data_IF_728542954452
#
_entry.id   IF_728542954452
#
_cell.length_a   1.000
_cell.length_b   1.000
_cell.length_c   1.000
_cell.angle_alpha   90.00
_cell.angle_beta   90.00
_cell.angle_gamma   90.00
#
_symmetry.space_group_name_H-M   'P 1'
#
loop_
_entity.id
_entity.type
_entity.pdbx_description
1 polymer ?
#
# COMPACT_ATOMS: atom_id res chain seq x y z
N UNK A 1 -27.04 27.36 -12.76
CA UNK A 1 -26.68 25.92 -12.52
C UNK A 1 -27.05 24.98 -13.24
N UNK A 2 -26.81 24.71 -14.36
CA UNK A 2 -27.26 23.11 -14.91
C UNK A 2 -26.39 22.10 -14.72
N UNK A 3 -27.34 20.94 -14.01
CA UNK A 3 -26.83 19.94 -13.42
C UNK A 3 -27.12 18.72 -14.63
N UNK A 4 -26.09 18.04 -14.48
CA UNK A 4 -26.40 16.62 -15.51
C UNK A 4 -27.07 14.96 -14.68
N UNK A 5 -27.80 14.90 -15.12
CA UNK A 5 -28.62 13.53 -14.20
C UNK A 5 -28.01 12.45 -14.66
N UNK A 6 -27.54 11.42 -14.06
CA UNK A 6 -26.98 10.35 -14.30
C UNK A 6 -27.73 9.19 -13.50
N UNK A 7 -28.51 8.58 -14.46
CA UNK A 7 -29.02 6.94 -13.82
C UNK A 7 -28.26 6.13 -13.37
N UNK A 8 -28.39 5.43 -11.97
CA UNK A 8 -27.84 3.95 -11.87
C UNK A 8 -28.52 2.69 -12.00
N UNK A 9 -28.46 1.82 -12.32
CA UNK A 9 -29.21 0.87 -12.47
C UNK A 9 -28.33 -0.44 -11.41
N UNK A 10 -29.37 -0.85 -9.87
CA UNK A 10 -28.32 -1.52 -9.17
C UNK A 10 -28.15 -2.88 -9.46
N UNK A 11 -29.15 -3.45 -10.60
CA UNK A 11 -29.22 -4.97 -10.35
C UNK A 11 -29.15 -5.90 -11.79
N UNK A 12 -28.29 -4.77 -12.67
CA UNK A 12 -27.84 -5.78 -13.85
C UNK A 12 -26.87 -6.27 -13.52
N UNK A 13 -26.44 -8.01 -13.78
CA UNK A 13 -25.46 -8.46 -14.12
C UNK A 13 -24.40 -7.62 -15.54
N UNK A 14 -23.83 -7.44 -15.51
CA UNK A 14 -22.52 -6.27 -16.42
C UNK A 14 -23.28 -6.75 -18.03
N UNK A 15 -24.09 -6.78 -18.61
CA UNK A 15 -24.73 -7.37 -19.93
C UNK A 15 -24.09 -6.97 -21.41
N UNK A 16 -23.09 -6.36 -20.92
CA UNK A 16 -22.31 -5.30 -22.19
C UNK A 16 -21.04 -5.14 -21.65
N UNK A 17 -19.93 -5.53 -20.65
CA UNK A 17 -18.83 -4.92 -20.23
C UNK A 17 -18.96 -3.56 -19.85
N UNK A 18 -20.03 -3.02 -19.37
CA UNK A 18 -20.01 -2.04 -19.23
C UNK A 18 -20.44 -1.47 -17.56
N UNK A 19 -19.38 -1.04 -16.65
CA UNK A 19 -19.46 -0.35 -15.24
C UNK A 19 -20.81 0.65 -15.56
N UNK A 20 -21.54 1.17 -14.19
CA UNK A 20 -21.91 1.94 -13.80
C UNK A 20 -20.96 2.97 -13.01
N UNK A 21 -21.38 4.23 -13.05
CA UNK A 21 -20.67 4.89 -11.87
C UNK A 21 -21.07 5.07 -10.69
N UNK A 22 -20.08 4.58 -9.53
CA UNK A 22 -20.22 4.38 -7.88
C UNK A 22 -20.81 5.98 -7.92
N UNK A 23 -22.08 5.82 -7.47
CA UNK A 23 -22.48 6.97 -6.49
C UNK A 23 -21.90 7.45 -5.59
N UNK A 24 -20.92 6.89 -4.57
CA UNK A 24 -20.16 7.36 -3.29
C UNK A 24 -18.63 8.16 -3.42
N UNK A 25 -18.59 8.22 -4.62
CA UNK A 25 -17.31 8.90 -4.98
C UNK A 25 -18.03 10.53 -5.28
N UNK A 26 -16.83 11.47 -4.56
CA UNK A 26 -17.14 13.04 -4.73
C UNK A 26 -16.91 13.93 -6.20
N UNK A 27 -16.07 13.04 -7.20
CA UNK A 27 -15.34 13.34 -8.18
C UNK A 27 -14.84 12.10 -9.10
N UNK A 28 -14.64 12.76 -10.42
CA UNK A 28 -14.77 11.20 -11.40
C UNK A 28 -13.63 12.45 -12.69
N UNK A 29 -12.24 11.59 -12.81
CA UNK A 29 -11.84 11.49 -14.08
C UNK A 29 -11.89 10.44 -14.92
N UNK A 30 -12.38 10.87 -16.39
CA UNK A 30 -12.74 10.15 -17.18
C UNK A 30 -11.52 10.26 -18.32
N UNK A 31 -10.87 9.11 -18.06
CA UNK A 31 -9.18 8.43 -19.37
C UNK A 31 -9.69 8.37 -20.37
N UNK A 32 -9.62 8.37 -21.38
CA UNK A 32 -10.18 8.30 -22.85
C UNK A 32 -8.91 7.63 -23.65
N UNK A 33 -8.74 6.52 -23.60
CA UNK A 33 -7.61 6.07 -25.10
C UNK A 33 -8.01 5.93 -26.53
N UNK A 34 -9.32 6.60 -26.67
CA UNK A 34 -9.88 6.82 -27.78
C UNK A 34 -10.20 5.27 -28.55
N UNK A 35 -10.04 4.07 -27.67
CA UNK A 35 -11.01 2.82 -28.19
C UNK A 35 -12.03 2.37 -27.43
N UNK A 36 -13.12 1.73 -27.82
CA UNK A 36 -14.08 1.43 -27.14
C UNK A 36 -14.55 0.44 -27.00
N UNK A 37 -15.02 0.22 -25.46
CA UNK A 37 -14.91 -1.08 -24.41
C UNK A 37 -13.60 -1.76 -24.18
N UNK A 38 -13.11 -1.20 -24.07
CA UNK A 38 -11.62 -1.77 -23.70
C UNK A 38 -10.98 -0.64 -21.99
N UNK A 39 -10.87 -1.77 -21.30
CA UNK A 39 -10.83 -0.96 -19.98
C UNK A 39 -9.52 -1.71 -19.64
N UNK A 40 -8.55 -0.30 -20.58
CA UNK A 40 -6.56 -0.47 -20.50
C UNK A 40 -6.68 0.67 -20.45
N UNK A 41 -4.79 0.80 -20.02
CA UNK A 41 -4.48 2.38 -19.98
C UNK A 41 -4.83 2.81 -18.49
N UNK A 42 -5.83 2.99 -17.98
CA UNK A 42 -6.45 3.74 -16.60
C UNK A 42 -5.27 3.83 -15.48
N UNK A 43 -5.06 2.25 -15.55
CA UNK A 43 -3.67 2.06 -14.40
C UNK A 43 -2.21 2.94 -14.69
N UNK A 44 -2.04 3.07 -15.71
CA UNK A 44 -0.78 3.99 -16.47
C UNK A 44 -0.95 5.73 -15.61
N UNK A 45 -2.31 6.27 -16.16
CA UNK A 45 -2.45 7.60 -15.21
C UNK A 45 -2.77 7.59 -14.23
N UNK A 46 -3.17 6.57 -13.47
CA UNK A 46 -3.97 6.21 -12.20
C UNK A 46 -2.12 6.43 -11.30
N UNK A 47 -1.30 5.89 -11.67
CA UNK A 47 0.26 5.68 -10.92
C UNK A 47 1.09 6.78 -11.26
N UNK A 48 0.80 7.71 -12.45
CA UNK A 48 1.66 8.70 -13.08
C UNK A 48 0.87 10.25 -12.12
N UNK A 49 -0.35 10.20 -12.54
CA UNK A 49 -0.91 11.16 -11.18
C UNK A 49 -0.54 10.57 -9.66
N UNK A 50 -0.87 9.56 -8.97
CA UNK A 50 -0.05 9.57 -8.07
C UNK A 50 1.59 9.77 -7.70
N UNK A 51 2.10 9.64 -8.93
CA UNK A 51 3.57 9.76 -8.30
C UNK A 51 3.79 11.07 -8.46
N UNK A 52 3.03 11.67 -9.61
CA UNK A 52 3.24 13.36 -9.50
C UNK A 52 2.75 14.31 -8.33
N UNK A 53 1.63 13.83 -7.31
CA UNK A 53 0.58 14.37 -6.26
C UNK A 53 2.07 13.77 -5.05
N UNK A 54 3.12 12.49 -5.18
CA UNK A 54 3.66 12.03 -3.96
C UNK A 54 5.44 12.91 -4.37
N UNK A 55 5.21 13.45 -5.37
CA UNK A 55 6.80 14.32 -6.12
C UNK A 55 6.25 15.64 -5.42
N UNK A 56 5.37 16.48 -5.61
CA UNK A 56 5.13 17.47 -5.51
C UNK A 56 5.10 18.30 -4.24
N UNK A 57 6.94 18.93 -3.49
CA UNK A 57 6.88 19.01 -2.02
C UNK A 57 5.91 21.00 -2.21
N UNK A 58 5.34 21.19 -0.85
CA UNK A 58 5.23 22.13 -0.73
C UNK A 58 6.38 23.09 -0.10
N UNK A 59 6.81 24.04 -0.55
CA UNK A 59 7.82 24.88 -0.12
C UNK A 59 7.89 25.01 1.53
N UNK A 60 7.04 24.66 2.38
CA UNK A 60 7.33 24.65 3.54
C UNK A 60 6.95 22.93 4.34
N UNK A 61 6.32 22.39 3.56
CA UNK A 61 5.65 20.87 3.58
C UNK A 61 6.55 19.59 3.53
N UNK A 62 6.41 18.72 4.46
CA UNK A 62 6.43 17.09 3.89
C UNK A 62 5.68 17.17 2.71
N UNK A 63 6.35 16.31 1.58
CA UNK A 63 5.23 15.44 0.69
C UNK A 63 4.68 14.93 0.70
N UNK A 64 3.53 14.95 0.06
CA UNK A 64 2.24 13.91 0.30
C UNK A 64 2.32 12.52 -0.20
N UNK A 65 2.47 11.81 1.07
CA UNK A 65 3.05 10.76 1.15
C UNK A 65 1.73 9.26 0.17
N UNK A 66 2.23 8.90 -0.60
CA UNK A 66 0.81 7.89 -1.76
C UNK A 66 1.34 6.48 -1.49
N UNK A 67 0.28 5.86 -1.64
CA UNK A 67 0.49 4.17 -1.51
C UNK A 67 -0.87 3.55 -2.53
N UNK A 68 -0.30 2.65 -2.65
CA UNK A 68 -1.41 1.42 -3.38
C UNK A 68 -2.06 0.94 -2.34
N UNK A 69 -3.13 0.85 -1.94
CA UNK A 69 -3.73 -0.45 -1.48
C UNK A 69 -4.55 -1.75 -2.39
N UNK A 70 -3.95 -2.85 -2.24
CA UNK A 70 -4.75 -3.90 -2.88
C UNK A 70 -5.36 -5.03 -2.05
N UNK A 71 -6.95 -4.96 -2.44
CA UNK A 71 -7.60 -5.76 -1.65
C UNK A 71 -8.10 -6.85 -2.70
N UNK A 72 -7.88 -8.29 -2.49
CA UNK A 72 -7.89 -9.56 -3.60
C UNK A 72 -7.12 -8.92 -4.59
N UNK A 73 -7.54 -7.97 -5.60
CA UNK A 73 -7.05 -8.06 -6.74
C UNK A 73 -7.19 -9.17 -7.73
N UNK A 74 -6.47 -8.42 -9.04
CA UNK A 74 -7.36 -9.49 -10.44
C UNK A 74 -6.05 -9.55 -11.14
N UNK A 75 -5.58 -10.26 -12.45
CA UNK A 75 -4.45 -10.56 -13.25
C UNK A 75 -3.81 -9.06 -13.27
N UNK A 76 -4.64 -7.89 -13.49
CA UNK A 76 -4.62 -6.69 -14.15
C UNK A 76 -3.71 -6.18 -12.96
N UNK A 77 -4.40 -6.23 -11.96
CA UNK A 77 -3.51 -5.59 -10.17
C UNK A 77 -2.08 -5.94 -10.63
N UNK A 78 -1.29 -7.29 -11.20
CA UNK A 78 -0.33 -7.08 -11.14
C UNK A 78 0.46 -6.15 -11.88
N UNK A 79 -0.11 -5.70 -12.91
CA UNK A 79 0.53 -4.83 -13.82
C UNK A 79 0.36 -2.94 -13.14
N UNK A 80 -0.18 -2.99 -12.29
CA UNK A 80 -0.59 -1.67 -11.85
C UNK A 80 0.43 -1.94 -10.47
N UNK A 81 0.24 -2.90 -9.98
CA UNK A 81 1.29 -3.15 -8.39
C UNK A 81 2.90 -2.79 -9.37
N UNK A 82 3.36 -3.32 -10.55
CA UNK A 82 4.94 -3.16 -11.27
C UNK A 82 4.88 -1.93 -11.19
N UNK A 83 4.18 -1.10 -11.73
CA UNK A 83 3.97 0.02 -12.41
C UNK A 83 4.51 0.74 -10.84
N UNK A 84 3.47 0.91 -10.03
CA UNK A 84 4.09 1.27 -8.88
C UNK A 84 5.30 0.73 -8.03
N UNK A 85 5.70 0.29 -8.09
CA UNK A 85 7.03 -0.44 -7.78
C UNK A 85 7.86 0.37 -8.67
N UNK A 86 7.89 -0.06 -10.19
CA UNK A 86 8.94 1.22 -10.91
C UNK A 86 8.82 2.89 -10.13
N UNK A 87 7.96 3.23 -9.84
CA UNK A 87 8.05 4.88 -9.89
C UNK A 87 8.58 4.87 -8.19
N UNK A 88 8.21 3.97 -7.37
CA UNK A 88 8.82 3.88 -6.00
C UNK A 88 7.59 3.84 -4.75
N UNK A 89 6.40 3.88 -5.31
CA UNK A 89 5.15 4.23 -4.76
C UNK A 89 5.11 2.62 -4.02
N UNK A 90 4.94 2.87 -2.85
CA UNK A 90 4.63 1.47 -1.85
C UNK A 90 3.28 0.75 -2.20
N UNK A 91 3.08 0.17 -1.71
CA UNK A 91 2.12 -1.34 -1.86
C UNK A 91 1.66 -1.93 -0.61
N UNK A 92 0.55 -1.68 -0.25
CA UNK A 92 0.56 -2.47 0.61
C UNK A 92 -0.85 -3.53 0.27
N UNK A 93 -0.17 -5.30 0.70
CA UNK A 93 -1.28 -6.25 0.07
C UNK A 93 -2.27 -6.23 1.27
N UNK A 94 -3.52 -6.73 0.92
CA UNK A 94 -4.70 -7.32 1.94
C UNK A 94 -4.75 -8.46 1.65
N UNK A 95 -4.06 -9.74 2.67
CA UNK A 95 -4.22 -11.27 1.99
C UNK A 95 -5.56 -11.64 3.49
N UNK A 96 -5.86 -12.67 2.58
CA UNK A 96 -7.00 -13.43 2.99
C UNK A 96 -8.23 -13.56 2.22
N UNK A 97 -7.97 -13.57 0.88
CA UNK A 97 -9.13 -13.28 -0.22
C UNK A 97 -9.05 -14.70 -0.82
N UNK A 98 -7.75 -15.36 -0.78
CA UNK A 98 -6.82 -16.36 -1.89
C UNK A 98 -7.00 -15.45 -3.59
N UNK A 99 -7.06 -14.19 -3.48
CA UNK A 99 -6.70 -13.91 -4.96
C UNK A 99 -4.88 -13.51 -5.26
N UNK A 100 -4.91 -11.82 -6.22
CA UNK A 100 -4.15 -12.15 -6.37
C UNK A 100 -3.02 -11.73 -5.60
N UNK A 101 -3.53 -10.99 -4.19
CA UNK A 101 -2.47 -10.09 -3.31
C UNK A 101 -1.98 -11.27 -2.36
N UNK A 102 -2.74 -12.32 -2.22
CA UNK A 102 -2.16 -13.69 -1.43
C UNK A 102 -1.22 -14.46 -2.43
N UNK A 103 -1.36 -14.43 -3.35
CA UNK A 103 -0.40 -14.65 -3.92
C UNK A 103 1.11 -14.07 -4.51
N UNK A 104 0.75 -12.78 -4.54
CA UNK A 104 2.27 -12.02 -4.45
C UNK A 104 2.76 -12.27 -3.26
N UNK A 105 2.09 -12.04 -1.77
CA UNK A 105 2.11 -12.17 -0.76
C UNK A 105 3.28 -13.54 -0.34
N UNK A 106 2.26 -14.46 -0.52
CA UNK A 106 3.24 -15.73 -0.71
C UNK A 106 4.09 -15.86 -1.17
N UNK A 107 4.48 -15.60 -2.68
CA UNK A 107 6.06 -15.27 -3.32
C UNK A 107 7.18 -14.30 -2.82
N UNK A 108 6.13 -13.40 -2.06
CA UNK A 108 7.45 -12.64 -1.23
C UNK A 108 8.20 -13.19 0.10
N UNK A 109 7.00 -14.05 0.74
CA UNK A 109 7.42 -14.60 1.73
C UNK A 109 8.38 -15.68 1.96
N UNK A 110 8.12 -16.84 0.30
CA UNK A 110 8.93 -18.06 0.15
C UNK A 110 10.51 -16.72 -0.55
N UNK A 111 10.32 -15.55 -1.06
CA UNK A 111 11.82 -14.99 -1.34
C UNK A 111 12.35 -14.11 -0.01
N UNK A 112 12.11 -14.40 1.09
CA UNK A 112 12.78 -13.99 2.14
C UNK A 112 12.92 -14.75 3.03
N UNK A 113 12.52 -16.41 3.11
CA UNK A 113 13.28 -17.19 3.64
C UNK A 113 14.54 -17.46 2.92
N UNK A 114 14.86 -17.12 2.21
CA UNK A 114 15.78 -17.85 1.21
C UNK A 114 17.30 -16.99 1.69
N UNK A 115 17.62 -17.11 2.49
CA UNK A 115 18.53 -16.07 3.03
C UNK A 115 20.05 -15.37 2.43
N UNK A 116 20.10 -14.54 1.86
CA UNK A 116 21.14 -14.00 1.07
C UNK A 116 20.98 -14.45 -0.70
N UNK A 117 21.28 -13.16 -1.19
CA UNK A 117 21.07 -12.50 -2.68
C UNK A 117 19.85 -13.61 -3.66
N UNK A 118 19.18 -12.48 -4.51
CA UNK A 118 17.50 -13.04 -4.66
C UNK A 118 17.83 -14.10 -6.20
N UNK A 119 19.45 -14.09 -5.96
CA UNK A 119 19.74 -14.87 -7.08
C UNK A 119 20.10 -16.44 -7.17
N UNK A 120 19.73 -16.64 -5.89
CA UNK A 120 19.90 -18.53 -5.62
C UNK A 120 18.64 -18.97 -5.70
N UNK A 121 17.91 -19.26 -7.02
CA UNK A 121 16.94 -20.15 -6.78
C UNK A 121 16.22 -19.97 -5.62
N UNK A 122 14.57 -19.44 -6.11
CA UNK A 122 13.72 -20.07 -6.16
C UNK A 122 13.16 -21.39 -6.04
N UNK A 123 13.48 -22.26 -5.19
CA UNK A 123 12.73 -23.89 -5.56
C UNK A 123 12.36 -24.04 -6.38
N UNK A 124 12.38 -25.01 -7.27
CA UNK A 124 11.18 -25.80 -8.20
C UNK A 124 10.02 -25.71 -7.06
N UNK A 125 10.00 -26.04 -6.55
CA UNK A 125 8.85 -25.89 -5.29
C UNK A 125 8.14 -24.71 -5.09
N UNK A 126 8.77 -23.81 -4.21
CA UNK A 126 8.59 -22.42 -4.81
C UNK A 126 7.68 -22.17 -5.70
N UNK A 127 8.35 -22.45 -7.01
CA UNK A 127 7.72 -21.95 -7.93
C UNK A 127 6.55 -22.69 -8.74
N UNK A 128 6.38 -23.70 -8.15
CA UNK A 128 5.00 -24.71 -8.37
C UNK A 128 4.06 -24.49 -7.48
N UNK A 129 4.56 -24.09 -6.37
CA UNK A 129 3.58 -23.28 -5.03
C UNK A 129 2.88 -22.39 -6.11
N UNK A 130 3.64 -21.65 -6.53
CA UNK A 130 2.98 -20.30 -7.11
C UNK A 130 1.82 -20.56 -8.36
N UNK A 131 2.47 -21.69 -8.98
CA UNK A 131 2.46 -21.87 -10.06
C UNK A 131 0.33 -22.64 -9.61
N UNK A 132 0.47 -23.53 -8.87
CA UNK A 132 -0.56 -24.10 -8.51
C UNK A 132 -1.46 -23.12 -7.86
N UNK A 133 -1.61 -21.77 -7.07
CA UNK A 133 -2.06 -20.82 -6.69
C UNK A 133 -2.83 -19.95 -7.94
N UNK A 134 -1.95 -19.56 -8.64
CA UNK A 134 -2.36 -19.20 -10.06
C UNK A 134 -3.29 -20.14 -10.85
N UNK A 135 -2.77 -21.61 -11.06
CA UNK A 135 -3.83 -22.42 -11.66
C UNK A 135 -5.07 -22.50 -11.03
N UNK A 136 -5.28 -22.40 -9.77
CA UNK A 136 -6.55 -22.42 -8.63
C UNK A 136 -7.46 -21.60 -9.35
N UNK A 137 -6.74 -19.91 -9.04
CA UNK A 137 -7.71 -18.77 -9.37
C UNK A 137 -8.02 -18.60 -10.64
N UNK A 138 -6.81 -19.14 -11.42
CA UNK A 138 -7.61 -18.86 -12.98
C UNK A 138 -8.61 -20.55 -13.46
N UNK A 139 -8.75 -21.14 -12.80
CA UNK A 139 -9.78 -22.31 -12.13
C UNK A 139 -10.90 -21.81 -12.45
N UNK A 140 -10.87 -20.52 -10.89
CA UNK A 140 -12.34 -20.29 -10.44
C UNK A 140 -12.72 -18.71 -11.49
N UNK A 141 -11.68 -17.56 -11.75
CA UNK A 141 -12.19 -17.28 -12.58
C UNK A 141 -11.91 -16.73 -14.02
N UNK A 142 -11.08 -17.27 -14.83
CA UNK A 142 -10.90 -17.78 -16.50
C UNK A 142 -10.95 -18.76 -17.08
N UNK A 143 -11.21 -19.33 -17.98
CA UNK A 143 -10.32 -20.33 -19.27
C UNK A 143 -9.56 -20.52 -19.70
N UNK A 144 -8.37 -20.03 -19.85
CA UNK A 144 -7.23 -19.05 -20.22
C UNK A 144 -6.52 -20.28 -19.91
N UNK A 145 -5.49 -20.40 -20.93
CA UNK A 145 -4.10 -20.99 -20.99
C UNK A 145 -2.68 -21.02 -20.40
N UNK A 146 -2.17 -22.11 -20.03
CA UNK A 146 -1.12 -22.53 -19.45
C UNK A 146 0.31 -21.58 -20.08
N UNK A 147 0.01 -20.94 -20.97
CA UNK A 147 0.83 -19.98 -21.30
C UNK A 147 0.82 -18.99 -20.68
N UNK A 148 -0.09 -18.00 -20.25
CA UNK A 148 -0.42 -16.88 -19.46
C UNK A 148 0.09 -16.64 -18.05
N UNK A 149 -0.08 -18.32 -17.67
CA UNK A 149 0.43 -18.09 -16.09
C UNK A 149 2.45 -17.99 -16.21
N UNK A 150 2.95 -18.66 -17.14
CA UNK A 150 4.41 -18.24 -16.92
C UNK A 150 4.96 -17.14 -17.24
N UNK A 151 4.15 -16.43 -17.70
CA UNK A 151 4.23 -14.80 -17.95
C UNK A 151 4.20 -14.40 -16.64
N UNK A 152 2.86 -14.43 -15.98
CA UNK A 152 2.44 -13.60 -14.66
C UNK A 152 3.52 -14.39 -13.47
N UNK A 153 3.89 -15.49 -13.50
CA UNK A 153 4.77 -16.01 -12.61
C UNK A 153 6.21 -14.84 -12.94
N UNK A 154 6.42 -14.70 -14.00
CA UNK A 154 7.55 -14.06 -14.30
C UNK A 154 7.40 -12.50 -13.84
N UNK A 155 6.24 -11.74 -14.14
CA UNK A 155 5.91 -10.81 -13.25
C UNK A 155 5.82 -10.55 -11.90
N UNK A 156 5.48 -11.34 -11.30
CA UNK A 156 4.92 -11.79 -9.60
C UNK A 156 6.67 -11.43 -9.34
N UNK A 157 7.77 -12.12 -9.77
CA UNK A 157 9.26 -12.22 -9.28
C UNK A 157 9.65 -10.77 -9.47
N UNK A 158 9.36 -10.33 -10.71
CA UNK A 158 9.88 -8.98 -10.39
C UNK A 158 9.04 -7.70 -9.43
N UNK A 159 8.05 -7.93 -8.60
CA UNK A 159 7.62 -7.52 -7.39
C UNK A 159 8.09 -8.01 -6.52
N UNK A 160 8.72 -9.05 -6.47
CA UNK A 160 9.61 -9.79 -5.48
C UNK A 160 10.90 -8.88 -5.03
N UNK A 161 11.41 -8.73 -6.40
CA UNK A 161 12.53 -8.07 -6.21
C UNK A 161 12.93 -6.34 -5.65
N UNK A 162 11.47 -5.65 -5.73
CA UNK A 162 11.11 -4.60 -4.97
C UNK A 162 10.29 -4.75 -3.85
N UNK A 163 10.84 -5.68 -2.90
CA UNK A 163 9.87 -6.36 -1.95
C UNK A 163 9.88 -5.39 -0.22
N UNK A 164 11.05 -4.72 -0.17
CA UNK A 164 11.16 -3.43 0.96
C UNK A 164 10.33 -2.37 0.63
N UNK A 165 9.37 -2.06 -0.36
CA UNK A 165 8.65 -1.50 -1.07
C UNK A 165 7.03 -1.97 -0.52
N UNK A 166 7.06 -3.28 -0.14
CA UNK A 166 5.60 -3.95 -0.25
C UNK A 166 5.32 -4.41 1.31
N UNK A 167 4.45 -3.72 1.68
CA UNK A 167 3.77 -4.34 3.15
C UNK A 167 2.88 -5.18 2.92
N UNK A 168 2.41 -6.30 3.97
CA UNK A 168 1.31 -7.44 3.86
C UNK A 168 0.71 -6.68 5.44
N UNK A 169 -0.97 -6.90 5.00
CA UNK A 169 -1.95 -6.72 6.36
C UNK A 169 -2.71 -7.92 6.12
N UNK A 170 -2.64 -9.05 7.07
CA UNK A 170 -3.81 -10.07 6.88
C UNK A 170 -5.14 -9.27 7.95
N UNK A 171 -6.06 -9.61 7.06
CA UNK A 171 -7.21 -9.20 7.23
C UNK A 171 -7.93 -10.06 8.51
N UNK A 172 -7.79 -11.09 8.70
CA UNK A 172 -8.13 -12.07 9.95
C UNK A 172 -7.07 -11.76 10.95
N UNK A 173 -6.42 -10.52 10.84
CA UNK A 173 -5.19 -10.48 11.96
C UNK A 173 -5.51 -9.59 12.98
N UNK A 174 -5.12 -9.81 14.57
CA UNK A 174 -5.60 -8.39 15.26
C UNK A 174 -5.19 -7.11 15.44
N UNK A 175 -4.60 -6.44 13.88
CA UNK A 175 -4.44 -5.67 14.39
C UNK A 175 -5.49 -4.58 13.21
N UNK A 176 -5.67 -3.62 13.47
CA UNK A 176 -6.62 -2.38 12.25
C UNK A 176 -5.92 -2.03 11.25
N UNK A 177 -6.78 -2.02 10.17
CA UNK A 177 -6.04 -1.69 8.51
C UNK A 177 -5.86 -0.26 8.84
N UNK A 178 -6.24 0.71 9.43
CA UNK A 178 -6.21 1.92 9.72
C UNK A 178 -4.75 1.83 9.95
N UNK A 179 -4.43 1.44 11.16
CA UNK A 179 -3.17 1.50 11.92
C UNK A 179 -2.17 0.77 10.84
N UNK A 180 -2.34 -0.02 10.38
CA UNK A 180 -1.35 -0.42 9.00
C UNK A 180 -1.01 0.70 8.01
N UNK A 181 -2.18 0.98 7.36
CA UNK A 181 -2.24 1.99 6.86
C UNK A 181 -0.98 3.33 6.35
N UNK A 182 -1.52 3.61 8.01
CA UNK A 182 -0.84 5.07 8.23
C UNK A 182 1.17 4.67 8.76
N UNK A 183 0.47 3.27 9.16
CA UNK A 183 2.44 3.03 9.37
C UNK A 183 3.14 2.47 8.08
N UNK A 184 2.86 2.10 7.28
CA UNK A 184 3.09 1.48 5.98
C UNK A 184 3.60 3.24 5.57
N UNK A 185 2.59 3.87 5.40
CA UNK A 185 2.73 5.20 4.76
C UNK A 185 3.87 6.25 5.46
N UNK A 186 4.09 6.39 6.65
CA UNK A 186 4.98 7.15 7.51
C UNK A 186 6.61 5.90 7.27
N UNK A 187 6.34 4.53 7.35
CA UNK A 187 7.38 3.69 7.46
C UNK A 187 8.48 4.02 5.49
N UNK A 188 7.45 4.08 4.67
CA UNK A 188 7.85 4.18 3.36
C UNK A 188 7.74 5.57 2.73
N UNK A 189 7.62 6.22 3.73
CA UNK A 189 7.94 8.44 3.17
C UNK A 189 9.40 8.11 2.36
N UNK A 190 9.05 8.74 1.13
CA UNK A 190 10.57 8.96 0.71
C UNK A 190 11.47 10.26 1.34
N UNK A 191 12.49 10.01 1.96
CA UNK A 191 13.31 11.09 2.05
C UNK A 191 13.04 11.64 3.67
N UNK A 192 11.91 10.91 4.46
CA UNK A 192 11.46 11.28 5.84
C UNK A 192 12.54 10.26 6.95
N UNK A 193 13.18 11.18 7.76
CA UNK A 193 14.03 11.09 8.88
C UNK A 193 13.07 10.27 10.19
N UNK A 194 13.59 9.34 11.23
CA UNK A 194 13.03 8.97 12.32
C UNK A 194 12.35 10.14 13.18
N UNK A 195 12.78 11.88 13.18
CA UNK A 195 12.03 12.76 13.29
C UNK A 195 10.94 13.18 12.44
N UNK A 196 10.99 13.05 11.48
CA UNK A 196 9.41 13.27 10.56
C UNK A 196 8.64 12.69 10.89
N UNK A 197 8.64 10.89 10.69
CA UNK A 197 8.24 9.93 10.88
C UNK A 197 7.26 10.13 12.46
N UNK A 198 8.28 10.45 13.57
CA UNK A 198 7.44 11.07 15.02
C UNK A 198 6.78 12.11 14.75
N UNK A 199 7.10 13.08 14.15
CA UNK A 199 6.28 14.35 13.92
C UNK A 199 4.75 14.05 13.36
N UNK A 200 5.24 13.72 11.93
CA UNK A 200 4.02 12.85 11.31
C UNK A 200 2.82 12.40 12.65
N UNK A 201 3.31 11.07 13.07
CA UNK A 201 1.95 10.38 14.04
C UNK A 201 1.63 11.65 15.52
N UNK A 202 2.40 12.84 15.35
CA UNK A 202 1.92 12.94 16.45
C UNK A 202 1.00 14.07 15.76
N UNK A 203 1.17 14.87 14.67
CA UNK A 203 0.44 16.01 13.43
C UNK A 203 -1.18 15.13 13.58
N UNK A 204 -0.77 13.73 13.20
CA UNK A 204 -1.73 12.64 12.67
C UNK A 204 -3.24 12.26 14.49
N UNK A 205 -2.05 12.89 15.57
CA UNK A 205 -2.43 12.53 16.24
C UNK A 205 -3.16 10.84 17.01
N UNK A 206 -2.01 10.16 16.22
CA UNK A 206 -1.88 8.58 16.36
C UNK A 206 -0.92 7.74 17.09
N UNK A 207 -0.98 7.94 18.50
CA UNK A 207 0.26 7.66 19.09
C UNK A 207 0.48 6.09 19.49
N UNK A 208 -0.54 5.07 18.90
CA UNK A 208 -0.59 3.96 18.68
C UNK A 208 0.55 3.47 17.38
N UNK A 209 0.35 4.39 16.03
CA UNK A 209 1.22 4.30 15.13
C UNK A 209 2.71 4.82 15.37
N UNK A 210 2.72 5.92 16.13
CA UNK A 210 4.37 5.84 16.94
C UNK A 210 4.94 4.46 18.01
N UNK A 211 3.85 3.94 18.08
CA UNK A 211 4.72 2.71 19.05
C UNK A 211 5.10 1.71 17.81
N UNK A 212 3.96 1.51 17.10
CA UNK A 212 4.65 0.42 15.93
C UNK A 212 5.77 0.74 15.28
N UNK A 213 5.77 1.94 15.01
CA UNK A 213 7.35 2.69 14.33
C UNK A 213 8.39 2.49 15.42
N UNK A 214 8.37 3.08 16.42
CA UNK A 214 9.38 3.05 17.69
C UNK A 214 8.87 1.64 18.72
N UNK A 215 9.45 0.68 18.44
CA UNK A 215 9.29 -0.09 19.32
C UNK A 215 9.61 0.08 21.09
N UNK A 216 9.45 -0.73 22.20
CA UNK A 216 9.48 -0.13 23.12
C UNK A 216 11.14 -0.88 23.28
N UNK A 217 11.50 -1.04 22.64
CA UNK A 217 13.20 -1.50 23.11
C UNK A 217 14.54 -1.33 22.76
N UNK A 218 14.09 -0.04 22.39
CA UNK A 218 15.32 0.85 21.59
C UNK A 218 15.07 2.18 22.55
N UNK A 219 16.60 2.84 23.01
CA UNK A 219 16.05 4.00 23.60
C UNK A 219 16.06 5.06 21.66
N UNK A 220 14.93 5.94 22.06
CA UNK A 220 14.58 7.02 21.39
C UNK A 220 15.74 8.16 21.19
N UNK A 221 16.15 9.17 20.31
CA UNK A 221 17.24 10.16 20.54
C UNK A 221 16.12 11.35 21.24
N UNK A 222 16.96 11.53 22.31
CA UNK A 222 16.01 12.21 23.11
C UNK A 222 15.79 14.01 22.58
N UNK A 223 16.47 14.43 21.39
CA UNK A 223 16.70 15.47 20.59
C UNK A 223 15.10 15.49 19.87
N UNK A 224 14.71 14.14 19.15
CA UNK A 224 13.63 13.80 18.48
C UNK A 224 12.34 13.72 19.53
N UNK A 225 12.65 13.25 20.47
CA UNK A 225 11.36 13.13 21.21
C UNK A 225 11.44 14.81 21.97
N UNK A 226 12.34 15.12 22.61
CA UNK A 226 11.83 16.48 23.24
C UNK A 226 11.30 17.84 21.99
N UNK A 227 11.67 17.84 20.69
CA UNK A 227 10.51 18.30 19.76
C UNK A 227 9.18 17.69 19.40
N UNK A 228 8.96 16.44 19.52
CA UNK A 228 8.01 15.51 19.36
C UNK A 228 6.96 15.87 20.45
N UNK A 229 7.83 16.04 21.65
CA UNK A 229 6.98 16.77 23.57
C UNK A 229 6.54 18.14 22.86
N UNK A 230 7.41 19.20 22.13
CA UNK A 230 7.27 20.41 22.24
C UNK A 230 5.89 20.53 21.33
N UNK A 231 6.03 19.79 20.28
CA UNK A 231 4.63 19.20 19.42
C UNK A 231 3.63 19.09 19.41
N UNK A 232 3.77 18.12 20.79
CA UNK A 232 2.51 17.71 21.49
C UNK A 232 1.77 18.56 22.23
N UNK A 233 2.51 19.60 22.72
CA UNK A 233 1.87 20.31 23.79
C UNK A 233 1.59 21.66 23.30
N UNK A 234 2.32 22.18 22.11
CA UNK A 234 1.59 22.77 21.39
C UNK A 234 0.29 22.74 20.94
N UNK A 235 0.42 21.74 20.04
CA UNK A 235 -1.39 21.18 19.63
C UNK A 235 -1.90 20.56 20.38
N UNK A 236 -1.98 20.45 21.60
CA UNK A 236 -2.82 19.68 23.10
C UNK A 236 -3.16 18.96 22.30
N UNK A 237 -2.38 17.68 22.92
CA UNK A 237 -2.21 16.12 22.36
C UNK A 237 -2.34 15.02 23.68
N UNK A 238 -2.65 15.55 24.67
CA UNK A 238 -2.40 14.28 25.84
C UNK A 238 -1.98 13.14 25.72
N UNK A 239 -2.14 12.12 24.73
CA UNK A 239 -2.09 10.95 24.66
C UNK A 239 -0.70 10.66 24.27
N UNK A 240 0.13 11.86 23.34
CA UNK A 240 1.32 11.56 23.17
C UNK A 240 2.11 12.23 24.12
N UNK A 241 1.80 12.98 24.75
CA UNK A 241 2.49 13.67 26.19
C UNK A 241 2.72 12.82 26.89
N UNK A 242 1.16 11.49 27.45
CA UNK A 242 1.88 10.32 28.10
C UNK A 242 2.57 9.27 27.51
N UNK A 243 2.39 8.98 26.28
CA UNK A 243 3.26 8.01 25.58
C UNK A 243 5.01 8.66 25.70
N UNK A 244 5.18 10.20 25.66
CA UNK A 244 6.72 10.60 25.29
C UNK A 244 7.00 10.24 26.55
N UNK A 245 6.47 10.77 28.39
CA UNK A 245 6.73 10.64 29.48
C UNK A 245 7.09 9.04 29.43
N UNK A 246 6.43 8.13 29.25
CA UNK A 246 6.64 6.35 29.56
C UNK A 246 8.42 6.34 28.72
N UNK A 247 8.60 7.09 27.96
CA UNK A 247 10.07 7.10 26.97
C UNK A 247 10.95 7.57 27.57
N UNK A 248 10.72 8.01 28.71
CA UNK A 248 12.49 8.49 29.19
C UNK A 248 12.10 10.36 29.74
N UNK A 249 11.21 11.44 29.16
CA UNK A 249 11.26 12.08 29.26
C UNK A 249 11.32 12.68 30.84
N UNK A 250 12.13 13.07 30.96
CA UNK A 250 11.93 13.71 32.73
C UNK A 250 11.46 15.23 32.10
N UNK A 251 10.46 15.57 33.10
CA UNK A 251 9.75 16.99 32.85
C UNK A 251 10.60 17.71 33.91
N UNK A 252 11.14 17.62 34.52
CA UNK A 252 12.34 18.41 35.33
C UNK A 252 13.11 18.93 34.85
N UNK A 253 13.85 18.28 33.36
CA UNK A 253 15.02 18.32 33.34
C UNK A 253 14.83 18.97 31.51
N UNK A 254 13.51 19.36 31.04
CA UNK A 254 13.01 20.02 29.98
C UNK A 254 11.97 21.21 30.06
#
# INVERSE_FOLDING_TARGET
MHYSRYKVKPHHTLESGRAYLNPGHTHFLFVDDGTKRICKGTEVFRVELMHKISSTKEEEGLAIPSILLVLGGDIDSIDEILLCLQKDIPVLLCCGSGDIADIIAMAISCCSASGSKCERMAMEEDKDLIRNMLNAYFKKHTKNGATVIEARIKDIYKCCKKKHLISIFEIHGNESLDLHILSTVIKHKRGASLRDQLLLAVNWNRPDVAKKLFPDCGSWPLDIIEEAMTSALITNKPAFVKLLLKRGIVMRDY
#
